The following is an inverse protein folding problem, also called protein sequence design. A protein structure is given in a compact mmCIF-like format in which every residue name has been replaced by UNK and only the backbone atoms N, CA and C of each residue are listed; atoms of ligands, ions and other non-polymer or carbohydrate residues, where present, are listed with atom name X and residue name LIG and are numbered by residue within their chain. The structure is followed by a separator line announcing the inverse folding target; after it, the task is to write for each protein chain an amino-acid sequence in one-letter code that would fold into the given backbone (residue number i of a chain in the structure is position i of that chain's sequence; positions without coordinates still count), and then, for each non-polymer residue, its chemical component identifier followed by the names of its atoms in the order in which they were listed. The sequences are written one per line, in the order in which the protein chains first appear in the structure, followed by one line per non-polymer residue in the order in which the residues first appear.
data_IF_356170689850
#
_entry.id   IF_356170689850
#
_cell.length_a   1.000
_cell.length_b   1.000
_cell.length_c   1.000
_cell.angle_alpha   90.00
_cell.angle_beta   90.00
_cell.angle_gamma   90.00
#
_symmetry.space_group_name_H-M   'P 1'
#
loop_
_entity.id
_entity.type
_entity.pdbx_description
1 polymer ?
#
# COMPACT_ATOMS: atom_id res chain seq x y z
N UNK A 1 6.05 12.86 -17.24
CA UNK A 1 5.06 13.63 -16.83
C UNK A 1 4.65 12.71 -15.92
N UNK A 2 3.40 13.75 -14.91
CA UNK A 2 3.02 12.84 -13.53
C UNK A 2 2.01 12.08 -14.02
N UNK A 3 1.99 10.52 -13.69
CA UNK A 3 0.79 9.34 -13.49
C UNK A 3 -0.04 9.47 -12.46
N UNK A 4 -1.08 9.79 -12.96
CA UNK A 4 -2.22 9.07 -11.76
C UNK A 4 -2.73 7.97 -11.72
N UNK A 5 -3.31 7.10 -10.79
CA UNK A 5 -3.94 5.50 -10.50
C UNK A 5 -5.22 6.25 -10.72
N UNK A 6 -6.06 6.07 -11.68
CA UNK A 6 -7.53 6.07 -11.40
C UNK A 6 -8.07 4.78 -11.54
N UNK A 7 -9.55 5.35 -11.43
CA UNK A 7 -10.69 3.68 -11.49
C UNK A 7 -10.13 2.42 -10.71
N UNK A 8 -11.04 1.62 -9.75
CA UNK A 8 -10.26 0.02 -9.33
C UNK A 8 -9.78 0.05 -7.58
N UNK A 9 -9.64 1.36 -7.53
CA UNK A 9 -9.33 1.57 -6.09
C UNK A 9 -10.18 1.06 -5.15
N UNK A 10 -10.08 0.07 -4.69
CA UNK A 10 -11.25 -1.04 -3.77
C UNK A 10 -11.37 -0.41 -2.37
N UNK A 11 -9.91 -0.17 -1.84
CA UNK A 11 -9.84 -0.26 -0.58
C UNK A 11 -8.26 0.75 -0.21
N UNK A 12 -8.02 0.99 1.25
CA UNK A 12 -6.62 1.28 1.36
C UNK A 12 -5.49 1.24 0.65
N UNK A 13 -5.12 -0.59 0.71
CA UNK A 13 -4.11 -1.45 0.10
C UNK A 13 -4.02 -1.25 -1.16
N UNK A 14 -4.78 -0.84 -1.98
CA UNK A 14 -4.33 -0.74 -3.57
C UNK A 14 -4.27 0.97 -3.82
N UNK A 15 -4.56 1.88 -3.22
CA UNK A 15 -4.38 3.15 -3.10
C UNK A 15 -2.58 3.28 -2.00
N UNK A 16 -2.19 2.35 -1.53
CA UNK A 16 -0.78 2.60 -0.80
C UNK A 16 -0.12 1.67 -2.04
N UNK A 17 -0.48 0.46 -2.92
CA UNK A 17 0.47 0.36 -3.72
C UNK A 17 0.80 0.86 -4.96
N UNK A 18 -0.78 1.69 -5.48
CA UNK A 18 -0.55 2.81 -6.48
C UNK A 18 0.66 3.53 -5.83
N UNK A 19 1.06 4.01 -5.08
CA UNK A 19 2.03 4.93 -4.45
C UNK A 19 3.06 4.28 -4.26
N UNK A 20 3.56 3.61 -4.03
CA UNK A 20 4.33 2.39 -3.89
C UNK A 20 5.22 2.23 -5.46
N UNK A 21 4.18 1.76 -6.14
CA UNK A 21 4.76 2.07 -7.44
C UNK A 21 5.34 3.31 -7.90
N UNK A 22 5.28 4.48 -7.46
CA UNK A 22 5.54 5.90 -7.38
C UNK A 22 4.60 6.37 -8.36
N UNK A 23 3.29 6.18 -8.37
CA UNK A 23 2.52 7.08 -9.02
C UNK A 23 2.61 8.48 -8.30
N UNK A 24 2.14 9.24 -9.04
CA UNK A 24 2.20 11.10 -8.46
C UNK A 24 1.20 11.39 -7.21
N UNK A 25 0.19 10.55 -7.45
CA UNK A 25 -1.34 10.25 -6.76
C UNK A 25 -2.83 9.48 -7.07
N UNK A 26 -3.40 9.39 -6.36
CA UNK A 26 -4.63 8.57 -6.89
C UNK A 26 -5.67 9.09 -6.75
N UNK A 27 -6.62 8.94 -7.66
CA UNK A 27 -8.36 9.37 -8.12
C UNK A 27 -9.10 8.23 -7.53
N UNK A 28 -9.67 8.58 -6.78
CA UNK A 28 -10.72 7.69 -6.45
C UNK A 28 -12.32 8.45 -5.98
N UNK A 29 -13.50 7.23 -5.95
CA UNK A 29 -15.02 7.71 -5.76
C UNK A 29 -15.87 6.45 -5.48
N UNK A 30 -16.14 5.43 -6.11
CA UNK A 30 -16.73 4.07 -5.27
C UNK A 30 -16.14 3.94 -4.49
N UNK A 31 -15.02 3.50 -4.33
CA UNK A 31 -14.32 3.08 -2.95
C UNK A 31 -14.40 3.64 -1.59
N UNK A 32 -14.57 5.00 -1.73
CA UNK A 32 -14.71 5.58 -0.58
C UNK A 32 -16.70 5.50 -0.53
N UNK A 33 -17.43 6.60 -1.27
CA UNK A 33 -18.64 6.42 -1.42
C UNK A 33 -19.68 5.29 -1.56
N UNK A 34 -18.94 4.05 -1.95
CA UNK A 34 -19.84 2.67 -1.68
C UNK A 34 -19.58 2.53 -0.44
N UNK A 35 -18.33 2.59 0.71
CA UNK A 35 -18.00 1.82 1.65
C UNK A 35 -19.43 1.83 3.03
N UNK A 36 -19.41 1.20 3.39
CA UNK A 36 -20.29 1.50 4.87
C UNK A 36 -20.25 2.23 6.02
N UNK A 37 -18.83 2.80 5.85
CA UNK A 37 -18.56 4.58 6.58
C UNK A 37 -17.94 4.65 6.11
N UNK A 38 -18.48 5.83 4.53
CA UNK A 38 -17.61 6.35 3.50
C UNK A 38 -16.50 7.63 4.20
N UNK A 39 -16.55 8.05 5.52
CA UNK A 39 -15.65 8.84 6.36
C UNK A 39 -14.64 8.25 7.19
N UNK A 40 -14.68 7.21 7.63
CA UNK A 40 -13.77 6.29 7.74
C UNK A 40 -13.00 6.04 6.83
N UNK A 41 -13.67 5.78 6.06
CA UNK A 41 -13.18 5.10 4.23
C UNK A 41 -12.12 6.45 3.93
N UNK A 42 -12.79 7.41 3.98
CA UNK A 42 -11.71 8.40 3.24
C UNK A 42 -10.29 8.71 4.08
N UNK A 43 -10.28 8.35 5.25
CA UNK A 43 -9.58 8.61 6.47
C UNK A 43 -8.85 7.42 5.90
N UNK A 44 -9.08 6.33 5.68
CA UNK A 44 -8.05 5.42 5.81
C UNK A 44 -7.36 5.43 4.30
N UNK A 45 -7.88 5.84 3.04
CA UNK A 45 -7.35 6.36 1.76
C UNK A 45 -6.27 7.17 2.24
N UNK A 46 -6.70 8.37 3.17
CA UNK A 46 -5.92 9.46 2.74
C UNK A 46 -3.81 8.82 3.29
N UNK A 47 -4.35 7.87 4.27
CA UNK A 47 -3.31 7.35 5.35
C UNK A 47 -2.69 6.38 4.24
N UNK A 48 -3.48 5.97 3.86
CA UNK A 48 -2.63 5.22 2.56
C UNK A 48 -1.68 5.56 2.09
N UNK A 49 -2.42 6.91 1.02
CA UNK A 49 -1.64 7.60 0.27
C UNK A 49 -0.23 8.25 0.61
N UNK A 50 -0.44 9.16 1.87
CA UNK A 50 0.83 9.12 2.77
C UNK A 50 1.89 8.10 2.63
N UNK A 51 1.28 7.25 3.34
CA UNK A 51 2.45 5.72 3.72
C UNK A 51 2.80 5.38 2.87
N UNK A 52 2.25 5.27 1.62
CA UNK A 52 2.61 4.29 0.28
C UNK A 52 4.01 5.57 -0.62
N UNK A 53 3.50 6.51 -0.54
CA UNK A 53 4.46 7.77 -0.68
C UNK A 53 5.45 8.13 -0.30
N UNK A 54 5.38 7.62 1.41
CA UNK A 54 7.05 7.73 2.03
C UNK A 54 7.34 6.38 2.10
N UNK A 55 6.85 4.99 1.84
CA UNK A 55 7.41 4.05 1.42
C UNK A 55 8.17 4.07 -0.08
N UNK A 56 7.83 4.68 -0.73
CA UNK A 56 8.36 5.24 -2.18
C UNK A 56 9.37 5.43 -1.78
N UNK A 57 9.33 6.96 -1.44
CA UNK A 57 10.30 7.59 -1.11
C UNK A 57 11.83 7.56 -0.26
N UNK A 58 11.72 6.25 0.91
CA UNK A 58 12.64 5.69 1.54
C UNK A 58 12.70 4.57 1.08
N UNK A 59 12.51 4.01 -0.20
CA UNK A 59 12.93 2.54 -1.02
C UNK A 59 13.01 1.60 0.15
N UNK A 60 12.04 0.82 -0.49
CA UNK A 60 11.54 -0.61 0.14
C UNK A 60 13.15 -1.43 0.18
N UNK A 61 12.79 -2.67 0.92
CA UNK A 61 14.05 -3.87 0.54
C UNK A 61 13.58 -4.61 -0.74
N UNK A 62 14.29 -5.13 -1.47
CA UNK A 62 14.06 -6.11 -2.24
C UNK A 62 12.96 -7.27 -2.25
N UNK A 63 12.26 -7.62 -2.52
CA UNK A 63 10.93 -8.69 -2.64
C UNK A 63 12.46 -9.75 -3.05
N UNK A 64 12.50 -10.96 -1.53
CA UNK A 64 12.78 -12.25 -2.11
C UNK A 64 11.94 -12.89 -2.74
N UNK A 65 12.06 -14.09 -3.68
CA UNK A 65 11.11 -14.67 -4.27
C UNK A 65 11.79 -16.03 -3.74
N UNK A 66 12.42 -16.40 -2.96
CA UNK A 66 11.88 -17.47 -1.51
C UNK A 66 12.47 -17.28 -0.65
N UNK A 67 11.78 -17.38 0.56
CA UNK A 67 11.55 -17.35 1.56
C UNK A 67 12.89 -18.24 2.06
N UNK A 68 13.64 -17.58 2.65
CA UNK A 68 14.54 -18.61 3.89
C UNK A 68 14.37 -17.69 4.91
N UNK A 69 14.01 -18.99 5.77
CA UNK A 69 13.47 -18.61 7.00
C UNK A 69 14.30 -17.29 7.79
N UNK A 70 13.91 -16.36 8.30
CA UNK A 70 14.40 -15.12 9.02
C UNK A 70 15.20 -15.94 10.18
N UNK A 71 14.75 -16.67 10.58
CA UNK A 71 15.54 -17.21 12.10
C UNK A 71 16.53 -18.39 11.52
N UNK A 72 17.64 -18.51 12.05
CA UNK A 72 18.36 -19.78 11.88
C UNK A 72 17.33 -21.03 12.50
N UNK A 73 17.38 -22.60 12.52
CA UNK A 73 16.76 -23.60 12.65
C UNK A 73 17.76 -23.24 13.61
N UNK A 74 19.14 -23.50 13.84
CA UNK A 74 20.02 -23.57 14.91
C UNK A 74 19.95 -22.90 16.44
N UNK A 75 19.59 -23.33 16.91
CA UNK A 75 19.28 -22.89 18.40
C UNK A 75 17.96 -23.06 19.07
N UNK A 76 16.79 -24.07 18.19
CA UNK A 76 15.37 -24.78 19.07
C UNK A 76 16.51 -26.07 19.87
N UNK A 77 16.64 -25.75 21.00
CA UNK A 77 16.79 -26.87 22.46
C UNK A 77 15.17 -27.67 22.08
N UNK A 78 15.05 -28.93 21.94
CA UNK A 78 14.15 -29.79 21.75
C UNK A 78 14.18 -30.11 23.09
#
# INVERSE_FOLDING_TARGET
VPVIVDAGVGTASDAAIAMELGAAGVLMNTGIAGAKDPVRMARAMGLAVEAGRLAYEAGRIPKKLYASASSPVEGMLV
#
